data_IF_149595947857
#
_entry.id   IF_149595947857
#
_cell.length_a   1.000
_cell.length_b   1.000
_cell.length_c   1.000
_cell.angle_alpha   90.00
_cell.angle_beta   90.00
_cell.angle_gamma   90.00
#
_symmetry.space_group_name_H-M   'P 1'
#
loop_
_entity.id
_entity.type
_entity.pdbx_description
1 polymer ?
#
# COMPACT_ATOMS: atom_id res chain seq x y z
N UNK A 1 8.90 -32.40 -4.00
CA UNK A 1 9.15 -31.53 -4.81
C UNK A 1 8.63 -31.88 -6.10
N UNK A 2 7.45 -31.89 -6.79
CA UNK A 2 6.61 -32.27 -7.95
C UNK A 2 6.29 -31.14 -8.78
N UNK A 3 7.15 -30.62 -9.45
CA UNK A 3 6.23 -29.88 -10.51
C UNK A 3 5.32 -30.38 -11.61
N UNK A 4 4.04 -29.77 -11.08
CA UNK A 4 2.93 -30.20 -12.74
C UNK A 4 3.34 -29.36 -13.64
N UNK A 5 3.10 -29.87 -14.93
CA UNK A 5 3.23 -29.60 -16.50
C UNK A 5 2.28 -28.13 -16.77
N UNK A 6 2.07 -27.30 -15.66
CA UNK A 6 1.65 -26.04 -15.72
C UNK A 6 1.90 -25.05 -14.58
N UNK A 7 3.58 -25.19 -14.62
CA UNK A 7 3.84 -24.04 -13.59
C UNK A 7 3.26 -23.52 -12.04
N UNK A 8 2.10 -24.07 -11.96
CA UNK A 8 1.82 -24.14 -10.18
C UNK A 8 2.46 -24.96 -8.99
N UNK A 9 3.14 -24.71 -8.71
CA UNK A 9 4.16 -24.81 -6.82
C UNK A 9 2.89 -26.18 -6.48
N UNK A 10 2.49 -27.16 -6.91
CA UNK A 10 1.83 -27.93 -6.01
C UNK A 10 2.39 -28.45 -4.88
N UNK A 11 3.16 -27.78 -4.01
CA UNK A 11 3.47 -28.30 -2.32
C UNK A 11 2.46 -29.38 -2.25
N UNK A 12 2.30 -30.47 -2.02
CA UNK A 12 1.95 -31.74 -1.32
C UNK A 12 2.27 -31.01 0.16
N UNK A 13 0.69 -30.24 1.10
CA UNK A 13 0.59 -29.95 2.24
C UNK A 13 0.51 -31.06 2.34
N UNK A 14 1.77 -31.50 3.84
CA UNK A 14 1.94 -32.36 4.97
C UNK A 14 0.54 -32.71 5.42
N UNK A 15 0.33 -33.60 5.79
CA UNK A 15 -1.40 -33.70 6.81
C UNK A 15 -0.56 -34.26 7.91
N UNK A 16 -1.71 -33.71 8.69
CA UNK A 16 -1.48 -33.89 10.40
C UNK A 16 -2.75 -34.07 10.61
N UNK A 17 -2.43 -35.37 11.62
CA UNK A 17 -3.68 -36.00 12.35
C UNK A 17 -4.21 -35.50 13.23
N UNK A 18 -3.59 -34.76 14.46
CA UNK A 18 -3.56 -34.35 15.41
C UNK A 18 -2.24 -33.28 15.73
N UNK A 19 -2.42 -32.27 16.52
CA UNK A 19 -1.30 -31.48 17.36
C UNK A 19 -1.10 -31.69 18.98
N UNK A 20 -1.05 -32.76 18.99
CA UNK A 20 -1.08 -33.35 20.87
C UNK A 20 0.25 -33.39 21.57
N UNK A 21 1.29 -33.54 19.78
CA UNK A 21 2.89 -33.52 19.94
C UNK A 21 3.37 -32.21 20.25
N UNK A 22 2.58 -31.24 20.14
CA UNK A 22 3.31 -29.79 20.59
C UNK A 22 3.35 -29.85 21.93
N UNK A 23 2.24 -30.36 22.82
CA UNK A 23 2.31 -30.10 24.06
C UNK A 23 3.45 -30.93 24.94
N UNK A 24 4.62 -31.45 24.34
CA UNK A 24 5.72 -31.81 24.83
C UNK A 24 6.41 -30.97 24.85
N UNK A 25 6.48 -30.02 23.90
CA UNK A 25 7.94 -28.92 23.35
C UNK A 25 7.62 -27.93 24.51
N UNK A 26 8.48 -28.10 25.36
CA UNK A 26 8.93 -26.70 26.12
C UNK A 26 9.80 -25.72 25.52
N UNK A 27 9.56 -24.66 25.58
CA UNK A 27 10.66 -23.12 25.17
C UNK A 27 10.89 -22.70 23.98
N UNK A 28 9.82 -23.09 23.07
CA UNK A 28 9.30 -23.01 21.66
C UNK A 28 8.98 -21.12 21.61
N UNK A 29 9.50 -20.21 20.93
CA UNK A 29 8.75 -18.65 20.89
C UNK A 29 7.96 -18.71 19.46
N UNK A 30 7.98 -19.67 18.66
CA UNK A 30 7.58 -19.41 17.08
C UNK A 30 7.02 -20.79 16.83
N UNK A 31 5.81 -20.55 16.10
CA UNK A 31 4.94 -21.60 15.49
C UNK A 31 5.15 -21.48 14.20
N UNK A 32 5.35 -22.24 13.02
CA UNK A 32 5.53 -22.28 11.64
C UNK A 32 4.92 -23.71 11.32
N UNK A 33 3.13 -23.25 10.95
CA UNK A 33 2.94 -23.92 10.49
C UNK A 33 2.30 -24.25 8.88
N UNK A 34 2.46 -22.78 8.46
CA UNK A 34 2.12 -22.56 6.66
C UNK A 34 2.43 -24.17 5.96
N UNK A 35 1.75 -23.88 5.46
CA UNK A 35 1.12 -24.91 3.98
C UNK A 35 1.14 -26.58 4.55
N UNK A 36 0.85 -26.56 6.30
CA UNK A 36 0.08 -27.70 6.42
C UNK A 36 -1.56 -28.04 6.14
N UNK A 37 -1.44 -29.20 5.87
CA UNK A 37 -3.31 -29.86 5.64
C UNK A 37 -3.88 -29.94 6.94
N UNK A 38 -4.45 -28.69 8.27
CA UNK A 38 -4.35 -28.92 9.50
C UNK A 38 -6.43 -29.12 9.15
N UNK A 39 -6.67 -29.89 8.13
CA UNK A 39 -8.35 -29.95 8.15
C UNK A 39 -8.69 -30.77 8.58
N UNK A 40 -7.99 -31.83 9.23
CA UNK A 40 -8.40 -33.25 10.01
C UNK A 40 -8.01 -32.56 11.83
N UNK A 41 -7.41 -30.99 11.89
CA UNK A 41 -6.54 -31.15 13.18
C UNK A 41 -8.02 -29.94 13.94
N UNK A 42 -8.90 -30.78 14.83
CA UNK A 42 -10.19 -29.68 15.31
C UNK A 42 -9.78 -29.01 16.46
N UNK A 43 -9.02 -29.61 17.55
CA UNK A 43 -8.16 -29.53 18.75
C UNK A 43 -7.20 -28.17 18.71
N UNK A 44 -6.49 -28.00 17.18
CA UNK A 44 -5.39 -26.83 17.34
C UNK A 44 -5.15 -25.89 18.13
N UNK A 45 -6.32 -25.24 18.22
CA UNK A 45 -5.89 -23.93 19.23
C UNK A 45 -6.15 -24.43 20.60
N UNK A 46 -6.85 -25.21 20.89
CA UNK A 46 -6.44 -25.97 22.77
C UNK A 46 -5.05 -26.61 22.50
N UNK A 47 -4.61 -26.93 22.13
CA UNK A 47 -3.44 -27.19 21.77
C UNK A 47 -2.42 -26.45 21.50
N UNK A 48 -2.27 -25.36 20.87
CA UNK A 48 -1.64 -23.98 21.30
C UNK A 48 -1.62 -23.24 22.35
N UNK A 49 -2.66 -23.00 23.31
CA UNK A 49 -3.42 -22.40 24.40
C UNK A 49 -2.25 -23.11 25.46
N UNK A 50 -2.26 -24.62 25.34
CA UNK A 50 -1.63 -24.85 26.90
C UNK A 50 0.07 -24.72 26.65
N UNK A 51 0.37 -24.04 25.85
CA UNK A 51 2.24 -24.00 25.83
C UNK A 51 2.12 -23.00 26.18
N UNK A 52 3.34 -23.06 27.67
CA UNK A 52 2.83 -21.73 28.32
C UNK A 52 3.99 -20.70 28.00
N UNK A 53 4.76 -21.41 27.16
CA UNK A 53 6.34 -20.49 26.75
C UNK A 53 6.31 -19.63 25.59
N UNK A 54 4.92 -19.47 25.33
CA UNK A 54 4.57 -18.71 23.82
C UNK A 54 4.80 -17.60 25.02
N UNK A 55 5.77 -16.82 25.02
CA UNK A 55 5.68 -14.79 25.27
C UNK A 55 6.04 -14.39 23.90
N UNK A 56 6.27 -14.73 22.90
CA UNK A 56 7.07 -13.43 21.93
C UNK A 56 6.41 -14.23 20.01
N UNK A 57 4.70 -14.94 20.33
CA UNK A 57 4.69 -15.70 19.61
C UNK A 57 4.58 -15.72 18.19
N UNK A 58 4.98 -15.80 17.35
CA UNK A 58 4.52 -15.66 15.86
C UNK A 58 3.48 -17.13 16.08
N UNK A 59 2.93 -17.08 15.50
CA UNK A 59 1.63 -18.26 14.43
C UNK A 59 1.98 -17.61 13.20
N UNK A 60 2.51 -18.62 12.10
CA UNK A 60 2.05 -18.93 10.77
C UNK A 60 0.96 -19.96 10.10
N UNK A 61 0.46 -19.39 9.45
CA UNK A 61 -0.75 -20.46 9.15
C UNK A 61 -1.26 -20.25 7.80
N UNK A 62 -0.13 -19.41 7.33
CA UNK A 62 -0.16 -19.39 5.73
C UNK A 62 -0.67 -20.20 4.72
N UNK A 63 -1.35 -20.45 3.90
CA UNK A 63 -2.17 -21.15 3.46
C UNK A 63 -3.01 -22.83 3.87
N UNK A 64 -3.08 -22.49 5.56
CA UNK A 64 -3.33 -23.76 5.33
C UNK A 64 -5.10 -24.23 5.41
N UNK A 65 -5.62 -25.64 5.46
CA UNK A 65 -6.93 -25.47 4.94
C UNK A 65 -7.98 -26.21 6.29
N UNK A 66 -8.51 -25.48 7.15
CA UNK A 66 -8.97 -25.17 7.92
C UNK A 66 -10.69 -25.85 7.20
N UNK A 67 -10.85 -27.23 8.05
CA UNK A 67 -12.72 -27.55 7.85
C UNK A 67 -13.20 -27.69 9.40
N UNK A 68 -12.45 -27.66 10.68
CA UNK A 68 -13.11 -27.25 11.55
C UNK A 68 -13.86 -26.32 12.13
N UNK A 69 -15.46 -26.27 13.01
CA UNK A 69 -15.45 -25.12 13.70
C UNK A 69 -14.50 -24.86 15.23
N UNK A 70 -13.84 -23.72 15.34
CA UNK A 70 -13.89 -23.31 16.77
C UNK A 70 -14.33 -24.12 18.13
N UNK A 71 -13.62 -24.45 19.12
CA UNK A 71 -14.19 -24.72 20.17
C UNK A 71 -14.41 -23.27 20.82
N UNK A 72 -16.14 -23.35 21.72
CA UNK A 72 -16.57 -22.44 21.92
C UNK A 72 -16.23 -22.18 23.54
N UNK A 73 -14.83 -22.45 23.95
CA UNK A 73 -14.00 -22.04 25.13
C UNK A 73 -12.63 -21.55 25.03
N UNK A 74 -12.50 -20.26 24.41
CA UNK A 74 -11.24 -19.69 24.98
C UNK A 74 -11.07 -18.86 26.03
N UNK A 75 -10.05 -18.66 26.94
CA UNK A 75 -10.24 -18.07 27.81
C UNK A 75 -8.80 -17.14 27.98
N UNK A 76 -8.20 -17.76 27.31
CA UNK A 76 -6.31 -17.57 27.82
C UNK A 76 -5.22 -17.77 26.38
N UNK A 77 -5.75 -16.51 25.60
CA UNK A 77 -4.68 -16.45 24.44
C UNK A 77 -3.88 -15.25 24.33
N UNK A 78 -4.05 -14.40 25.41
CA UNK A 78 -3.12 -13.37 26.25
C UNK A 78 -1.84 -13.31 25.72
N UNK A 79 -1.17 -14.18 25.10
CA UNK A 79 0.51 -13.84 24.64
C UNK A 79 0.89 -13.46 23.42
N UNK A 80 -0.28 -14.01 22.21
CA UNK A 80 -0.22 -13.92 20.86
C UNK A 80 0.33 -12.16 20.51
N UNK A 81 1.64 -12.59 19.85
CA UNK A 81 2.32 -11.05 19.61
C UNK A 81 1.73 -10.94 17.66
N UNK A 82 2.09 -11.97 16.89
CA UNK A 82 1.93 -12.27 15.48
C UNK A 82 1.21 -13.37 15.32
N UNK A 83 0.31 -12.97 14.16
CA UNK A 83 -0.45 -13.86 13.66
C UNK A 83 -0.66 -13.71 12.32
N UNK A 84 -0.25 -14.51 11.51
CA UNK A 84 -0.36 -14.98 10.01
C UNK A 84 -1.19 -16.05 9.66
N UNK A 85 -2.91 -15.21 9.16
CA UNK A 85 -3.79 -16.09 8.70
C UNK A 85 -3.93 -16.20 7.35
N UNK A 86 -2.88 -15.74 6.45
CA UNK A 86 -2.82 -15.53 5.07
C UNK A 86 -3.78 -17.04 3.66
N UNK A 87 -4.43 -16.58 2.88
CA UNK A 87 -4.65 -17.64 2.50
C UNK A 87 -5.27 -18.81 2.86
N UNK A 88 -5.57 -18.69 4.30
CA UNK A 88 -6.38 -20.22 5.10
C UNK A 88 -7.38 -19.81 5.04
N UNK A 89 -8.10 -18.88 4.07
CA UNK A 89 -9.73 -18.97 4.09
C UNK A 89 -10.64 -19.12 5.22
N UNK A 90 -10.13 -17.56 6.63
CA UNK A 90 -11.08 -18.62 7.62
C UNK A 90 -12.24 -17.80 7.44
N UNK A 91 -13.25 -18.50 8.11
CA UNK A 91 -14.82 -17.67 8.27
C UNK A 91 -14.73 -17.36 9.24
N UNK A 92 -16.07 -16.38 9.74
CA UNK A 92 -16.41 -15.30 10.54
C UNK A 92 -16.16 -16.03 12.09
N UNK A 93 -16.76 -17.49 12.26
CA UNK A 93 -16.52 -17.98 13.47
C UNK A 93 -15.23 -18.23 13.94
N UNK A 94 -14.40 -18.74 12.80
CA UNK A 94 -12.97 -18.82 13.15
C UNK A 94 -11.89 -17.41 13.41
N UNK A 95 -12.95 -16.72 13.30
CA UNK A 95 -11.93 -15.12 14.01
C UNK A 95 -12.21 -14.85 14.98
N UNK A 96 -13.42 -15.39 15.85
CA UNK A 96 -14.17 -15.17 16.88
C UNK A 96 -13.20 -15.47 18.22
N UNK A 97 -11.64 -16.45 17.92
CA UNK A 97 -10.49 -16.29 18.93
C UNK A 97 -9.57 -15.32 19.14
N UNK A 98 -9.73 -14.88 17.81
CA UNK A 98 -8.83 -13.51 18.26
C UNK A 98 -9.19 -12.14 19.18
N UNK A 99 -10.27 -12.54 19.37
CA UNK A 99 -11.05 -11.38 20.91
C UNK A 99 -10.09 -11.28 22.14
N UNK A 100 -9.90 -12.57 22.52
CA UNK A 100 -8.96 -12.93 23.28
C UNK A 100 -7.49 -12.44 22.99
N UNK A 101 -7.10 -12.00 22.46
CA UNK A 101 -5.62 -11.67 22.29
C UNK A 101 -5.30 -10.39 22.12
N UNK A 102 -5.26 -9.86 23.55
CA UNK A 102 -4.97 -8.35 23.68
C UNK A 102 -3.71 -7.89 23.59
N UNK A 103 -3.32 -8.73 23.74
CA UNK A 103 -1.64 -8.28 23.51
C UNK A 103 -1.07 -8.72 21.81
N UNK A 104 -1.93 -8.84 20.66
CA UNK A 104 -1.61 -8.94 19.45
C UNK A 104 -1.13 -7.58 19.35
N UNK A 105 0.18 -7.63 18.38
CA UNK A 105 0.83 -6.61 17.50
C UNK A 105 0.62 -6.26 16.01
N UNK A 106 0.58 -7.59 15.41
CA UNK A 106 0.67 -7.77 14.01
C UNK A 106 -0.32 -8.89 13.70
N UNK A 107 -1.46 -8.69 12.69
CA UNK A 107 -2.39 -9.64 12.11
C UNK A 107 -2.23 -9.57 10.73
N UNK A 108 -2.02 -10.68 10.38
CA UNK A 108 -2.26 -10.50 8.50
C UNK A 108 -3.02 -11.70 7.82
N UNK A 109 -3.55 -11.08 7.07
CA UNK A 109 -4.94 -11.70 6.51
C UNK A 109 -5.03 -11.80 4.92
N UNK A 110 -4.27 -11.59 4.37
CA UNK A 110 -4.07 -11.54 3.15
C UNK A 110 -4.41 -12.82 2.17
N UNK A 111 -4.77 -12.40 1.21
CA UNK A 111 -5.36 -13.62 0.33
C UNK A 111 -6.31 -14.63 0.81
N UNK A 112 -7.16 -13.67 1.56
CA UNK A 112 -8.30 -14.47 2.26
C UNK A 112 -9.57 -13.85 1.51
N UNK A 113 -10.65 -14.92 1.28
CA UNK A 113 -12.24 -14.03 1.09
C UNK A 113 -13.02 -14.16 2.18
N UNK A 114 -12.52 -12.72 2.70
CA UNK A 114 -13.22 -12.33 3.68
C UNK A 114 -14.57 -11.42 3.58
N UNK A 115 -15.73 -12.44 2.66
CA UNK A 115 -16.74 -12.42 2.17
C UNK A 115 -17.86 -12.17 3.55
N UNK A 116 -18.21 -11.07 4.20
CA UNK A 116 -19.08 -11.10 5.11
C UNK A 116 -18.54 -11.14 6.77
N UNK A 117 -17.54 -10.84 6.42
CA UNK A 117 -16.48 -11.11 7.38
C UNK A 117 -16.33 -10.03 8.51
N UNK A 118 -16.59 -8.63 7.77
CA UNK A 118 -16.75 -6.96 8.60
C UNK A 118 -16.95 -6.93 9.55
N UNK A 119 -18.23 -7.51 10.06
CA UNK A 119 -18.65 -7.74 11.15
C UNK A 119 -18.30 -7.99 12.37
N UNK A 120 -17.24 -9.56 12.02
CA UNK A 120 -16.46 -9.75 13.13
C UNK A 120 -15.31 -9.49 13.49
N UNK A 121 -14.99 -8.57 12.04
CA UNK A 121 -12.97 -7.95 12.02
C UNK A 121 -13.49 -6.71 13.45
N UNK A 122 -14.88 -5.96 13.08
CA UNK A 122 -15.34 -4.66 13.50
C UNK A 122 -15.27 -5.45 15.61
N UNK A 123 -16.24 -6.11 15.85
CA UNK A 123 -15.45 -6.45 17.00
C UNK A 123 -14.21 -7.07 17.60
N UNK A 124 -13.92 -7.58 16.54
CA UNK A 124 -12.12 -8.50 16.93
C UNK A 124 -11.25 -6.62 17.37
N UNK A 125 -11.49 -5.66 16.19
CA UNK A 125 -10.60 -4.63 16.31
C UNK A 125 -11.41 -3.67 17.96
N UNK A 126 -12.09 -3.73 18.27
CA UNK A 126 -12.83 -3.48 19.68
C UNK A 126 -11.47 -4.00 20.64
N UNK A 127 -11.39 -5.05 20.62
CA UNK A 127 -10.74 -5.83 21.66
C UNK A 127 -8.57 -5.35 21.59
N UNK A 128 -8.51 -5.33 20.25
CA UNK A 128 -7.46 -5.15 19.74
C UNK A 128 -6.49 -4.26 20.12
N UNK A 129 -6.04 -3.69 21.81
CA UNK A 129 -5.80 -1.94 21.66
C UNK A 129 -4.26 -1.81 21.46
N UNK A 130 -3.59 -2.87 21.15
CA UNK A 130 -1.82 -2.32 20.59
C UNK A 130 -1.22 -3.35 19.28
N UNK A 131 -2.69 -3.20 18.33
CA UNK A 131 -2.43 -3.47 17.20
C UNK A 131 -1.61 -2.44 16.52
N UNK A 132 -0.26 -2.77 16.21
CA UNK A 132 1.05 -2.12 14.87
C UNK A 132 0.35 -2.18 13.69
N UNK A 133 0.21 -3.77 13.27
CA UNK A 133 0.40 -4.39 11.93
C UNK A 133 -0.99 -4.93 11.67
N UNK A 134 -1.47 -4.25 11.01
CA UNK A 134 -3.19 -4.94 9.86
C UNK A 134 -3.06 -5.26 8.39
N UNK A 135 -3.08 -5.97 7.59
CA UNK A 135 -2.81 -6.72 5.97
C UNK A 135 -4.17 -7.18 5.94
N UNK A 136 -5.18 -6.60 4.86
CA UNK A 136 -6.07 -7.27 4.33
C UNK A 136 -6.76 -7.63 5.19
N UNK A 137 -8.34 -6.71 4.41
CA UNK A 137 -9.28 -6.65 5.08
C UNK A 137 -10.83 -6.37 3.63
N UNK A 138 -11.12 -7.60 3.25
CA UNK A 138 -11.73 -7.68 2.15
C UNK A 138 -13.37 -7.32 2.35
N UNK A 139 -13.78 -6.75 1.49
CA UNK A 139 -15.35 -6.14 1.38
C UNK A 139 -15.58 -4.65 2.02
N UNK A 140 -15.88 -4.28 3.33
CA UNK A 140 -16.24 -2.83 4.11
C UNK A 140 -14.86 -2.91 4.85
N UNK A 141 -14.69 -1.49 4.88
CA UNK A 141 -13.65 -1.44 5.88
C UNK A 141 -14.70 -0.86 7.24
N UNK A 142 -13.57 -1.84 8.43
CA UNK A 142 -14.18 -1.77 9.89
C UNK A 142 -14.30 -0.28 10.14
N UNK A 143 -15.55 0.06 11.05
CA UNK A 143 -16.09 1.20 11.53
C UNK A 143 -15.42 1.89 12.43
N UNK A 144 -14.59 0.81 13.43
CA UNK A 144 -14.15 1.07 14.67
C UNK A 144 -12.15 0.93 14.54
N UNK A 145 -12.03 0.92 12.65
CA UNK A 145 -10.24 1.09 12.67
C UNK A 145 -9.76 2.10 13.42
N UNK A 146 -10.34 3.57 13.45
CA UNK A 146 -9.57 4.43 14.38
C UNK A 146 -9.14 3.85 16.10
N UNK A 147 -9.84 3.51 16.56
CA UNK A 147 -9.91 2.50 17.65
C UNK A 147 -8.10 2.04 18.19
N UNK A 148 -7.53 1.59 16.47
CA UNK A 148 -6.19 1.10 17.01
C UNK A 148 -5.58 2.74 16.92
N UNK A 149 -5.20 3.08 18.31
CA UNK A 149 -4.34 4.26 17.66
C UNK A 149 -3.03 3.70 17.67
N UNK A 150 -2.64 2.59 17.98
CA UNK A 150 -0.94 2.19 17.86
C UNK A 150 -0.75 1.51 16.89
N UNK A 151 -1.20 1.67 15.66
CA UNK A 151 -1.44 1.33 14.23
C UNK A 151 -0.29 2.29 13.46
N UNK A 152 1.22 1.41 13.22
CA UNK A 152 1.95 1.88 12.69
C UNK A 152 1.67 1.89 10.66
N UNK A 153 1.12 0.54 10.59
CA UNK A 153 1.14 -0.21 9.22
C UNK A 153 -0.48 -0.68 9.26
N UNK A 154 -1.04 -0.18 8.12
CA UNK A 154 -2.24 -0.69 7.89
C UNK A 154 -1.73 -1.07 6.07
N UNK A 155 -2.00 -1.99 5.57
CA UNK A 155 -2.18 -2.44 4.13
C UNK A 155 -3.44 -3.07 3.68
N UNK A 156 -3.74 -2.48 2.85
CA UNK A 156 -5.45 -2.74 2.49
C UNK A 156 -5.54 -2.91 1.14
N UNK A 157 -4.51 -3.01 0.02
CA UNK A 157 -4.35 -2.83 -1.58
C UNK A 157 -5.32 -3.92 -2.43
N UNK A 158 -5.98 -3.66 -2.81
CA UNK A 158 -6.50 -4.91 -3.74
C UNK A 158 -7.51 -5.86 -3.15
N UNK A 159 -8.57 -5.17 -2.49
CA UNK A 159 -9.49 -5.73 -1.34
C UNK A 159 -10.63 -5.65 -2.05
N UNK A 160 -11.44 -4.82 -3.15
CA UNK A 160 -12.58 -4.36 -3.43
C UNK A 160 -13.58 -4.09 -2.46
N UNK A 161 -12.06 -2.60 -1.57
CA UNK A 161 -13.30 -2.13 -0.57
C UNK A 161 -13.66 -1.17 -0.97
N UNK A 162 -14.44 -0.33 -0.24
CA UNK A 162 -15.95 0.69 -0.86
C UNK A 162 -16.36 1.57 0.43
N UNK A 163 -17.18 2.55 -0.05
CA UNK A 163 -17.52 3.31 0.76
C UNK A 163 -16.81 4.36 1.04
N UNK A 164 -17.10 5.26 2.74
CA UNK A 164 -15.65 6.54 2.80
C UNK A 164 -15.75 6.13 4.40
N UNK A 165 -15.94 4.74 4.87
CA UNK A 165 -15.88 4.74 6.16
C UNK A 165 -14.75 4.84 7.02
N UNK A 166 -13.62 4.79 6.15
CA UNK A 166 -12.04 4.38 6.14
C UNK A 166 -11.86 6.34 6.72
N UNK A 167 -11.98 7.17 5.69
CA UNK A 167 -12.04 8.60 5.66
C UNK A 167 -12.15 9.43 7.10
N UNK A 168 -13.97 8.44 7.28
CA UNK A 168 -13.73 9.29 8.94
C UNK A 168 -13.59 8.69 10.38
N UNK A 169 -12.74 7.64 10.28
CA UNK A 169 -11.58 7.39 11.14
C UNK A 169 -10.44 7.17 11.18
N UNK A 170 -9.97 8.15 9.78
CA UNK A 170 -8.19 8.42 9.19
C UNK A 170 -7.93 8.81 10.39
N UNK A 171 -7.74 10.14 10.30
CA UNK A 171 -7.36 10.89 11.20
C UNK A 171 -7.27 10.67 12.75
N UNK A 172 -8.01 9.60 12.97
CA UNK A 172 -7.62 8.87 14.49
C UNK A 172 -6.28 7.53 14.81
N UNK A 173 -5.56 7.65 13.17
CA UNK A 173 -4.39 6.96 13.32
C UNK A 173 -3.46 7.72 13.43
N UNK A 174 -2.87 8.32 14.86
CA UNK A 174 -1.85 9.52 14.71
C UNK A 174 -0.55 8.84 14.76
N UNK A 175 -0.61 7.53 14.92
CA UNK A 175 0.97 6.72 14.79
C UNK A 175 1.25 6.38 13.33
N UNK A 176 0.26 6.18 12.77
CA UNK A 176 0.33 5.74 11.39
C UNK A 176 1.54 6.14 10.27
N UNK A 177 2.39 5.16 9.82
CA UNK A 177 3.81 5.60 9.20
C UNK A 177 3.39 4.75 7.54
N UNK A 178 2.61 3.78 7.23
CA UNK A 178 2.24 3.28 6.10
C UNK A 178 0.55 3.16 6.32
N UNK A 179 0.37 3.82 5.02
CA UNK A 179 -1.33 3.46 4.39
C UNK A 179 -1.26 2.77 2.94
N UNK A 180 -1.28 1.81 2.69
CA UNK A 180 -1.64 1.07 1.36
C UNK A 180 -3.11 0.82 1.17
N UNK A 181 -4.04 2.07 0.90
CA UNK A 181 -5.92 1.88 0.20
C UNK A 181 -5.56 1.42 -1.40
N UNK A 182 -4.49 1.11 -2.22
CA UNK A 182 -4.55 1.12 -3.60
C UNK A 182 -5.20 0.04 -4.42
N UNK A 183 -5.88 0.19 -5.20
CA UNK A 183 -6.72 -0.52 -6.23
C UNK A 183 -7.97 -1.09 -5.29
N UNK A 184 -8.90 -0.24 -4.97
CA UNK A 184 -10.36 -0.44 -4.13
C UNK A 184 -11.21 0.27 -4.94
N UNK A 185 -12.21 0.37 -4.34
CA UNK A 185 -13.05 1.39 -4.83
C UNK A 185 -13.89 2.15 -3.27
N UNK A 186 -13.00 2.75 -2.74
CA UNK A 186 -12.89 3.48 -1.79
C UNK A 186 -13.68 4.99 -2.48
N UNK A 187 -14.45 5.30 -2.00
CA UNK A 187 -15.31 6.95 -2.21
C UNK A 187 -15.12 8.03 -0.96
N UNK A 188 -15.55 9.24 -1.61
CA UNK A 188 -15.51 10.02 -0.18
C UNK A 188 -14.58 11.12 -0.56
N UNK A 189 -14.73 12.07 0.61
CA UNK A 189 -13.95 13.49 0.48
C UNK A 189 -12.87 13.63 1.60
N UNK A 190 -11.54 13.40 0.90
CA UNK A 190 -9.95 14.10 1.76
C UNK A 190 -9.63 14.91 2.42
N UNK A 191 -10.08 15.33 3.66
CA UNK A 191 -9.87 16.88 3.78
C UNK A 191 -8.46 16.89 4.58
N UNK A 192 -8.08 18.09 4.68
CA UNK A 192 -7.28 19.21 5.66
C UNK A 192 -6.73 18.40 6.82
N UNK A 193 -7.99 18.05 7.49
CA UNK A 193 -7.94 17.66 8.76
C UNK A 193 -7.86 16.51 9.60
N UNK A 194 -8.06 15.60 8.35
CA UNK A 194 -7.93 13.74 8.09
C UNK A 194 -6.03 13.83 7.98
N UNK A 195 -5.93 14.63 6.97
CA UNK A 195 -4.00 14.14 6.75
C UNK A 195 -3.11 15.06 7.63
N UNK A 196 -4.18 16.34 8.39
CA UNK A 196 -2.61 16.92 9.14
C UNK A 196 -2.60 15.96 11.00
N UNK A 197 -3.80 15.55 11.03
CA UNK A 197 -3.42 14.40 12.22
C UNK A 197 -2.71 13.44 11.90
N UNK A 198 -2.04 12.75 10.82
CA UNK A 198 -1.65 11.67 10.16
C UNK A 198 0.08 12.24 10.45
N UNK A 199 0.48 12.53 11.25
CA UNK A 199 1.59 13.33 11.79
C UNK A 199 3.15 12.73 11.72
N UNK A 200 2.86 11.39 11.60
CA UNK A 200 3.67 10.45 11.58
C UNK A 200 3.89 9.19 9.80
N UNK A 201 2.64 9.90 9.18
CA UNK A 201 2.77 9.13 7.99
C UNK A 201 4.15 9.30 7.31
N UNK A 202 4.21 8.64 6.41
CA UNK A 202 5.81 8.66 5.29
C UNK A 202 5.57 7.87 4.54
N UNK A 203 4.31 6.67 4.16
CA UNK A 203 3.93 6.19 2.78
C UNK A 203 2.68 6.35 2.74
N UNK A 204 1.88 6.99 1.39
CA UNK A 204 0.36 7.32 1.64
C UNK A 204 0.40 6.63 0.06
N UNK A 205 -0.20 5.48 -0.25
CA UNK A 205 -0.53 4.61 -1.27
C UNK A 205 -2.16 4.13 -1.72
N UNK A 206 -2.23 4.85 -2.41
CA UNK A 206 -4.11 5.17 -2.57
C UNK A 206 -4.14 5.28 -3.97
N UNK A 207 -3.60 4.64 -4.72
CA UNK A 207 -4.03 5.00 -6.13
C UNK A 207 -5.00 4.13 -6.75
N UNK A 208 -5.79 4.21 -7.50
CA UNK A 208 -6.53 3.58 -8.06
C UNK A 208 -8.16 3.36 -7.17
N UNK A 209 -8.39 4.23 -6.67
CA UNK A 209 -9.87 4.46 -5.89
C UNK A 209 -10.38 5.83 -6.67
N UNK A 210 -11.80 6.25 -6.02
CA UNK A 210 -13.00 7.14 -6.06
C UNK A 210 -12.79 7.92 -5.05
N UNK A 211 -11.21 9.03 -4.74
CA UNK A 211 -11.31 9.67 -3.64
C UNK A 211 -11.29 11.48 -4.12
N UNK A 212 -12.10 12.12 -3.88
CA UNK A 212 -11.88 13.49 -3.57
C UNK A 212 -10.79 14.21 -3.07
N UNK A 213 -9.60 14.85 -2.95
CA UNK A 213 -8.65 15.63 -2.34
C UNK A 213 -9.39 17.06 -2.44
N UNK A 214 -10.30 17.54 -1.39
CA UNK A 214 -10.23 18.89 -1.25
C UNK A 214 -9.16 19.37 0.15
N UNK A 215 -8.91 20.23 -0.46
CA UNK A 215 -7.70 21.21 0.38
C UNK A 215 -7.45 22.48 -0.21
N UNK A 216 -7.35 23.42 0.41
CA UNK A 216 -7.13 24.80 0.55
C UNK A 216 -5.71 25.15 -0.80
N UNK A 217 -5.96 26.14 -1.70
CA UNK A 217 -4.50 26.20 -1.87
C UNK A 217 -3.70 27.12 -0.78
N UNK A 218 -3.89 27.19 0.21
CA UNK A 218 -3.21 27.62 1.30
C UNK A 218 -2.61 26.63 2.02
N UNK A 219 -2.96 25.30 1.94
CA UNK A 219 -3.00 24.50 3.13
C UNK A 219 -1.17 23.65 2.57
N UNK A 220 -0.39 23.87 3.94
CA UNK A 220 0.65 23.39 4.41
C UNK A 220 0.49 22.01 4.98
N UNK A 221 0.89 20.58 4.07
CA UNK A 221 0.98 19.89 4.77
C UNK A 221 1.43 19.80 6.30
N UNK A 222 1.02 19.70 7.37
CA UNK A 222 2.14 18.77 8.54
C UNK A 222 2.73 17.55 8.35
N UNK A 223 2.16 16.94 7.36
CA UNK A 223 2.70 15.32 7.28
C UNK A 223 4.13 15.66 6.43
N UNK A 224 5.06 15.05 6.48
CA UNK A 224 6.19 14.42 5.49
C UNK A 224 6.58 13.64 5.17
N UNK A 225 5.57 13.55 4.04
CA UNK A 225 5.47 12.48 2.61
C UNK A 225 7.02 11.70 2.27
N UNK A 226 7.29 10.92 2.09
CA UNK A 226 7.99 10.04 1.29
C UNK A 226 7.50 9.69 0.43
N UNK A 227 6.54 8.95 0.34
CA UNK A 227 5.81 8.29 -0.92
C UNK A 227 4.21 9.05 -0.82
N UNK A 228 4.07 9.55 -1.80
CA UNK A 228 2.90 9.96 -1.93
C UNK A 228 1.93 9.22 -2.98
N UNK A 229 1.22 8.41 -3.36
CA UNK A 229 0.65 7.97 -4.58
C UNK A 229 -1.10 7.73 -4.62
N UNK A 230 -1.52 8.96 -5.17
CA UNK A 230 -3.09 9.51 -5.77
C UNK A 230 -3.35 9.24 -7.00
N UNK A 231 -3.01 8.52 -7.65
CA UNK A 231 -3.51 8.26 -8.73
C UNK A 231 -4.63 7.72 -9.20
N UNK A 232 -5.58 8.07 -10.13
CA UNK A 232 -6.91 8.24 -9.98
C UNK A 232 -7.88 8.91 -9.14
N UNK A 233 -7.11 9.91 -8.02
CA UNK A 233 -8.38 10.62 -7.51
C UNK A 233 -8.75 12.11 -8.29
N UNK A 234 -9.44 12.66 -7.69
CA UNK A 234 -10.19 14.01 -8.11
C UNK A 234 -9.43 14.45 -7.43
N UNK A 235 -8.55 15.34 -7.62
CA UNK A 235 -7.88 16.69 -7.54
C UNK A 235 -8.71 18.33 -7.94
N UNK A 236 -8.69 19.41 -7.03
CA UNK A 236 -8.54 20.65 -7.56
C UNK A 236 -8.05 20.32 -9.17
N UNK A 237 -8.24 21.06 -9.88
CA UNK A 237 -7.50 21.08 -11.55
C UNK A 237 -6.47 22.17 -11.24
N UNK A 238 -6.02 22.96 -10.70
CA UNK A 238 -4.76 23.96 -9.87
C UNK A 238 -3.41 23.10 -10.01
N UNK A 239 -2.33 23.29 -10.26
CA UNK A 239 -1.68 22.41 -9.84
C UNK A 239 -1.20 22.67 -8.31
N UNK A 240 -0.96 21.70 -7.68
CA UNK A 240 -0.85 21.45 -6.44
C UNK A 240 -0.20 22.41 -5.43
N UNK A 241 0.51 23.66 -5.13
CA UNK A 241 1.33 24.00 -4.43
C UNK A 241 1.72 23.90 -3.15
N UNK A 242 0.71 22.89 -2.36
CA UNK A 242 1.06 22.05 -1.31
C UNK A 242 2.40 21.37 -1.08
N UNK A 243 2.65 20.81 -2.57
CA UNK A 243 3.94 20.24 -3.12
C UNK A 243 4.94 20.60 -2.55
N UNK A 244 4.74 22.12 -3.07
CA UNK A 244 6.31 22.85 -2.39
C UNK A 244 6.64 22.54 -1.04
N UNK A 245 5.70 22.16 0.28
CA UNK A 245 6.28 21.92 1.66
C UNK A 245 6.59 20.64 2.02
N UNK A 246 6.21 19.35 1.42
CA UNK A 246 7.28 18.08 1.98
C UNK A 246 8.66 17.57 1.18
N UNK A 247 9.78 18.14 1.93
CA UNK A 247 11.26 17.95 1.75
C UNK A 247 11.49 16.68 1.65
N UNK A 248 10.97 15.73 1.76
CA UNK A 248 11.39 14.28 2.25
C UNK A 248 10.74 13.36 1.11
N UNK A 249 10.01 14.24 0.05
CA UNK A 249 9.02 13.25 -0.99
C UNK A 249 10.52 12.48 -2.13
N UNK A 250 9.82 11.52 -2.37
CA UNK A 250 10.81 10.31 -2.80
C UNK A 250 9.93 10.38 -4.25
N UNK A 251 9.28 9.57 -4.05
CA UNK A 251 7.76 9.26 -4.96
C UNK A 251 6.90 10.47 -5.32
N UNK A 252 6.53 10.48 -6.15
CA UNK A 252 4.99 11.40 -6.40
C UNK A 252 4.39 10.58 -7.62
N UNK A 253 3.08 10.37 -7.01
CA UNK A 253 1.85 9.66 -7.97
C UNK A 253 0.85 10.82 -8.24
N UNK A 254 0.45 11.78 -8.83
CA UNK A 254 -0.59 11.78 -9.62
C UNK A 254 -1.33 12.01 -10.42
N UNK A 255 -1.29 10.69 -11.37
CA UNK A 255 -1.85 10.34 -12.50
C UNK A 255 -3.26 10.16 -12.47
N UNK A 256 -3.81 10.66 -13.66
CA UNK A 256 -5.05 10.51 -13.85
C UNK A 256 -5.83 11.49 -12.79
N UNK A 257 -5.39 12.69 -12.19
CA UNK A 257 -5.98 13.29 -11.06
C UNK A 257 -6.66 14.63 -11.52
N UNK A 258 -7.23 14.60 -12.61
CA UNK A 258 -7.56 16.02 -14.00
C UNK A 258 -6.53 17.01 -13.69
N UNK A 259 -5.92 17.26 -13.24
CA UNK A 259 -4.85 18.28 -12.74
C UNK A 259 -4.55 19.15 -14.29
N UNK A 260 -4.43 20.60 -14.00
CA UNK A 260 -4.36 21.10 -15.40
C UNK A 260 -3.95 22.54 -15.77
N UNK A 261 -3.68 23.12 -16.45
CA UNK A 261 -2.55 24.11 -16.39
C UNK A 261 -1.13 24.02 -16.52
N UNK A 262 -0.10 25.30 -16.12
CA UNK A 262 1.66 24.74 -16.37
C UNK A 262 1.91 24.25 -14.85
N UNK A 263 3.06 23.35 -15.11
CA UNK A 263 3.80 22.89 -13.81
C UNK A 263 5.01 24.38 -13.81
N UNK A 264 4.53 24.77 -12.47
CA UNK A 264 5.73 25.73 -12.05
C UNK A 264 6.72 25.63 -11.91
N UNK A 265 7.75 26.40 -12.07
CA UNK A 265 9.21 26.42 -12.00
C UNK A 265 10.21 25.48 -10.70
N UNK A 266 9.23 26.10 -9.60
CA UNK A 266 9.74 25.24 -8.41
C UNK A 266 9.97 23.76 -8.35
N UNK A 267 8.71 23.00 -9.21
CA UNK A 267 8.37 21.69 -9.27
C UNK A 267 9.61 21.00 -10.08
N UNK A 268 10.23 21.91 -11.04
CA UNK A 268 11.22 21.17 -11.57
C UNK A 268 12.61 21.36 -11.01
N UNK A 269 12.78 22.65 -10.00
CA UNK A 269 14.10 22.60 -9.33
C UNK A 269 13.74 21.22 -8.12
N UNK A 270 12.59 20.93 -7.63
CA UNK A 270 12.85 20.04 -6.40
C UNK A 270 12.71 18.20 -7.35
N UNK A 271 12.53 18.33 -8.25
CA UNK A 271 13.06 17.10 -8.94
C UNK A 271 14.16 16.73 -8.86
N UNK A 272 15.09 17.42 -8.60
CA UNK A 272 16.78 17.16 -8.08
C UNK A 272 16.48 16.80 -6.67
N UNK A 273 15.78 16.58 -6.04
CA UNK A 273 15.31 16.40 -4.62
C UNK A 273 14.57 14.60 -4.56
N UNK A 274 13.59 14.69 -5.82
CA UNK A 274 12.90 13.56 -5.58
C UNK A 274 13.03 12.36 -7.00
N UNK A 275 13.53 11.64 -6.97
CA UNK A 275 13.94 10.72 -8.36
C UNK A 275 12.50 10.74 -9.37
N UNK A 276 11.38 10.05 -8.49
CA UNK A 276 10.51 9.30 -9.38
C UNK A 276 9.61 10.26 -9.43
N UNK A 277 8.31 10.79 -10.42
CA UNK A 277 7.10 11.11 -10.31
C UNK A 277 6.28 10.78 -11.48
N UNK A 278 4.90 10.74 -11.60
CA UNK A 278 3.90 10.09 -12.39
C UNK A 278 3.11 10.85 -12.68
N UNK A 279 2.91 11.80 -13.73
CA UNK A 279 1.75 12.96 -13.76
C UNK A 279 0.89 12.59 -14.99
N UNK A 280 1.24 11.75 -15.45
CA UNK A 280 0.30 10.87 -16.88
C UNK A 280 -0.58 11.30 -16.54
N UNK A 281 -2.04 11.23 -17.82
CA UNK A 281 -3.90 11.20 -18.31
C UNK A 281 -4.19 12.46 -17.39
N UNK A 282 -3.06 13.66 -17.60
CA UNK A 282 -3.69 14.49 -16.88
C UNK A 282 -3.89 15.98 -18.10
N UNK A 283 -4.42 17.31 -17.66
CA UNK A 283 -4.34 18.67 -18.92
C UNK A 283 -3.64 19.43 -18.03
N UNK A 284 -2.45 19.11 -18.13
CA UNK A 284 -0.81 19.78 -17.91
C UNK A 284 -0.74 20.17 -19.27
N UNK A 285 0.00 21.36 -19.32
CA UNK A 285 0.24 22.08 -20.63
C UNK A 285 1.54 23.01 -20.63
N UNK A 286 1.80 23.83 -21.60
CA UNK A 286 3.48 24.81 -21.30
C UNK A 286 4.56 23.57 -21.83
N UNK A 287 5.73 25.08 -21.72
CA UNK A 287 6.65 23.91 -22.06
C UNK A 287 7.33 23.90 -21.29
N UNK A 288 8.02 22.64 -21.26
CA UNK A 288 9.56 22.14 -20.49
C UNK A 288 10.52 22.39 -20.35
N UNK A 289 11.47 23.12 -20.16
CA UNK A 289 12.61 23.70 -20.41
C UNK A 289 14.01 22.61 -20.28
N UNK A 290 13.62 21.88 -18.84
CA UNK A 290 14.62 21.29 -18.22
C UNK A 290 14.16 20.28 -17.54
N UNK A 291 14.01 19.19 -17.42
CA UNK A 291 13.77 18.18 -16.59
C UNK A 291 15.28 17.37 -15.44
N UNK A 292 15.43 17.90 -14.42
CA UNK A 292 16.41 17.60 -13.83
C UNK A 292 15.96 16.17 -13.15
N UNK A 293 17.07 15.12 -12.58
CA UNK A 293 16.86 14.06 -11.98
C UNK A 293 18.10 13.84 -11.20
N UNK A 294 18.50 13.36 -10.43
CA UNK A 294 19.75 13.27 -9.34
C UNK A 294 20.20 11.89 -8.83
N UNK A 295 19.02 11.42 -9.32
CA UNK A 295 18.78 9.54 -8.86
C UNK A 295 19.00 8.86 -9.84
N UNK A 296 20.40 7.56 -9.47
CA UNK A 296 20.38 6.89 -10.36
C UNK A 296 18.67 5.70 -10.42
N UNK A 297 18.21 5.74 -11.88
CA UNK A 297 16.93 4.83 -11.92
C UNK A 297 15.70 5.84 -11.56
N UNK A 298 15.90 7.16 -11.64
CA UNK A 298 14.26 7.90 -12.01
C UNK A 298 13.38 7.41 -13.13
N UNK A 299 12.49 7.13 -12.57
CA UNK A 299 11.01 7.06 -13.12
C UNK A 299 10.37 8.58 -13.69
N UNK A 300 10.08 8.66 -14.67
CA UNK A 300 9.36 10.28 -15.28
C UNK A 300 8.58 9.82 -16.21
N UNK A 301 7.37 9.63 -15.53
CA UNK A 301 5.88 9.83 -16.52
C UNK A 301 5.15 10.71 -16.72
N UNK A 302 5.19 11.11 -17.72
CA UNK A 302 4.53 12.55 -18.52
C UNK A 302 3.69 12.07 -19.55
N UNK A 303 3.24 11.14 -19.91
CA UNK A 303 2.36 10.84 -20.67
C UNK A 303 0.88 11.13 -20.39
N UNK A 304 0.26 11.88 -21.98
CA UNK A 304 -0.86 11.74 -21.92
C UNK A 304 -1.84 13.21 -21.71
N UNK A 305 -0.71 14.20 -22.12
CA UNK A 305 -1.00 15.39 -21.19
C UNK A 305 -0.85 16.34 -22.66
N UNK A 306 -0.40 17.78 -22.23
CA UNK A 306 -0.89 19.00 -23.01
C UNK A 306 0.24 19.53 -23.17
N UNK A 307 1.36 18.98 -22.80
CA UNK A 307 2.80 19.80 -22.92
C UNK A 307 3.30 19.72 -24.39
N UNK A 308 3.53 21.00 -24.94
CA UNK A 308 4.10 21.78 -26.11
C UNK A 308 5.17 22.17 -25.71
N UNK A 309 6.16 22.76 -27.49
CA UNK A 309 7.44 23.48 -27.14
C UNK A 309 8.42 22.48 -27.75
N UNK A 310 9.40 22.81 -27.67
CA UNK A 310 10.34 21.50 -28.11
C UNK A 310 10.41 20.18 -26.41
N UNK A 311 11.25 18.89 -26.83
CA UNK A 311 11.16 18.21 -26.13
C UNK A 311 12.35 19.19 -24.81
N UNK A 312 12.34 18.57 -23.74
CA UNK A 312 13.18 19.67 -22.42
C UNK A 312 14.15 18.75 -22.81
N UNK A 313 15.20 19.69 -21.84
CA UNK A 313 16.54 19.12 -21.51
C UNK A 313 16.64 18.33 -20.63
N UNK A 314 17.69 17.61 -20.77
CA UNK A 314 17.98 16.59 -19.85
C UNK A 314 19.51 16.38 -18.55
N UNK A 315 19.62 16.58 -17.88
CA UNK A 315 20.31 16.82 -16.88
C UNK A 315 21.07 15.76 -16.13
N UNK A 316 20.19 14.80 -16.22
CA UNK A 316 21.21 13.39 -15.26
C UNK A 316 21.41 12.41 -16.42
N UNK A 317 22.61 11.83 -15.46
CA UNK A 317 23.38 11.15 -16.00
C UNK A 317 22.77 9.33 -15.99
N UNK A 318 21.78 8.95 -15.51
CA UNK A 318 21.02 7.74 -15.81
C UNK A 318 19.76 7.74 -15.06
N UNK A 319 18.60 7.80 -16.34
CA UNK A 319 17.52 7.21 -16.15
C UNK A 319 16.73 5.75 -16.48
N UNK A 320 16.14 5.08 -15.74
CA UNK A 320 15.69 4.29 -15.92
C UNK A 320 14.19 3.71 -16.82
N UNK A 321 13.25 5.20 -16.70
CA UNK A 321 11.81 5.29 -17.67
C UNK A 321 11.43 6.27 -17.41
N UNK A 322 11.62 6.95 -19.18
CA UNK A 322 11.18 7.93 -19.55
C UNK A 322 9.79 8.05 -20.54
N UNK A 323 8.87 8.72 -20.24
CA UNK A 323 7.14 8.76 -21.40
C UNK A 323 7.12 10.08 -21.23
N UNK A 324 7.17 10.22 -22.61
CA UNK A 324 6.79 12.10 -22.49
C UNK A 324 5.82 11.87 -23.90
N UNK A 325 5.32 10.62 -24.13
CA UNK A 325 4.32 9.95 -25.22
C UNK A 325 2.79 10.51 -24.95
N UNK A 326 2.28 11.23 -26.01
CA UNK A 326 0.78 11.29 -26.13
C UNK A 326 0.83 12.82 -25.55
N UNK A 327 1.85 13.75 -26.11
CA UNK A 327 1.69 15.28 -25.99
C UNK A 327 2.23 16.06 -27.18
N UNK A 328 2.24 17.09 -27.27
CA UNK A 328 2.14 18.45 -28.15
C UNK A 328 3.63 18.88 -28.79
N UNK A 329 4.80 17.58 -28.19
CA UNK A 329 5.56 18.15 -28.24
C UNK A 329 5.93 18.44 -29.61
N UNK A 330 7.04 19.38 -30.28
CA UNK A 330 7.52 19.30 -31.42
C UNK A 330 8.84 19.76 -31.78
N UNK A 331 9.14 19.82 -33.11
CA UNK A 331 10.61 20.32 -33.17
C UNK A 331 11.80 19.06 -33.08
N UNK A 332 13.15 18.74 -33.40
CA UNK A 332 13.88 18.16 -33.87
C UNK A 332 14.46 16.71 -32.38
N UNK A 333 14.58 16.16 -32.56
CA UNK A 333 14.64 14.85 -31.55
C UNK A 333 16.47 15.06 -31.36
N UNK A 334 17.03 15.42 -32.29
CA UNK A 334 18.76 15.83 -32.26
C UNK A 334 18.93 16.54 -31.04
N UNK A 335 18.17 17.42 -30.99
CA UNK A 335 18.49 18.54 -29.39
C UNK A 335 18.46 17.81 -28.22
N UNK A 336 17.55 16.64 -28.32
CA UNK A 336 16.98 16.28 -26.83
C UNK A 336 18.37 14.97 -26.69
N UNK A 337 18.47 14.09 -27.60
CA UNK A 337 19.88 12.94 -28.30
C UNK A 337 21.14 13.31 -27.82
N UNK A 338 21.41 14.72 -28.34
CA UNK A 338 22.86 14.87 -29.19
C UNK A 338 23.52 15.91 -28.46
N UNK A 339 22.83 16.83 -27.28
CA UNK A 339 23.27 17.64 -26.64
C UNK A 339 24.11 17.42 -25.04
N UNK A 340 24.55 16.43 -25.26
CA UNK A 340 25.42 15.66 -24.37
C UNK A 340 26.86 16.02 -24.25
N UNK A 341 27.20 17.68 -24.15
CA UNK A 341 28.27 17.84 -23.47
C UNK A 341 29.00 16.80 -22.19
N UNK A 342 29.71 15.61 -22.15
CA UNK A 342 30.16 14.73 -21.54
C UNK A 342 29.26 14.25 -20.09
N UNK A 343 28.74 13.05 -20.64
CA UNK A 343 28.44 11.97 -19.41
C UNK A 343 27.99 10.56 -20.19
N UNK A 344 28.17 9.65 -20.39
CA UNK A 344 27.09 8.28 -20.67
C UNK A 344 25.59 8.53 -20.05
N UNK A 345 24.67 9.06 -20.39
CA UNK A 345 23.09 8.87 -20.68
C UNK A 345 22.87 7.80 -20.36
N UNK A 346 22.42 6.88 -19.33
CA UNK A 346 21.93 5.43 -19.61
C UNK A 346 20.47 5.81 -19.37
N UNK A 347 19.80 5.36 -20.15
CA UNK A 347 17.98 5.55 -20.60
C UNK A 347 17.73 3.72 -20.73
N UNK A 348 16.61 3.38 -19.97
CA UNK A 348 16.37 1.94 -20.65
C UNK A 348 15.02 1.86 -20.69
N UNK A 349 14.34 2.74 -20.68
CA UNK A 349 13.01 2.79 -21.74
C UNK A 349 13.08 4.40 -22.15
N UNK A 350 12.64 4.87 -23.17
CA UNK A 350 12.48 5.71 -23.59
C UNK A 350 11.16 5.87 -24.84
N UNK A 351 9.87 6.55 -24.14
CA UNK A 351 8.41 6.60 -25.54
C UNK A 351 8.61 8.12 -25.30
N UNK A 352 8.59 8.47 -26.79
CA UNK A 352 8.71 9.55 -27.74
C UNK A 352 7.11 8.89 -28.74
N UNK A 353 5.85 8.04 -29.02
CA UNK A 353 5.15 7.84 -29.14
C UNK A 353 4.19 9.16 -29.41
N UNK A 354 3.54 9.55 -31.03
CA UNK A 354 2.13 9.98 -30.72
C UNK A 354 2.57 11.42 -30.43
N UNK A 355 3.99 12.14 -30.24
CA UNK A 355 4.09 13.28 -30.63
C UNK A 355 3.81 14.31 -31.51
N UNK A 356 3.70 15.45 -31.41
CA UNK A 356 3.43 16.34 -32.70
C UNK A 356 4.30 16.48 -34.07
N UNK A 357 3.63 15.62 -34.75
CA UNK A 357 4.55 15.56 -36.30
C UNK A 357 4.80 16.91 -36.92
N UNK A 358 6.25 17.38 -36.74
CA UNK A 358 6.34 18.62 -37.55
C UNK A 358 5.94 18.90 -38.91
#
# INVERSE_FOLDING_TARGET
MLIAANGKELFVKTKVANLDWLVGLSNFEHLDMSYVDLSKVSNWLNVINKIPSLVETTLLLEDTYFKCPIPRTIRNSTKLKYVDLSGSNPNSAMLKWLYNCTSLETLLLYNNPLHGASAILDDIILQLGVLKNLQALSGSIPTNIGRLSSLEFLGLSDNKLHGSTLLENLGQLSKLEILDISSNSVEGIVTETQLDNLTHLRMFVAFGNSLTLNVSSSWIPRTQFRMLSLGSWQLVPEFQTWLQSPKTLVILDLSSTGISGTIPSWFWNLSMQFGDFNLSHNQLHGEISSINGNQENSYIDLNSNKFNGTLPLFISPAYSFLDLSNNSFSGGISHFLCDAKSENKIVYYLDLARLSTC
#
